data_IF_989155102298
#
_entry.id   IF_989155102298
#
_cell.length_a   1.000
_cell.length_b   1.000
_cell.length_c   1.000
_cell.angle_alpha   90.00
_cell.angle_beta   90.00
_cell.angle_gamma   90.00
#
_symmetry.space_group_name_H-M   'P 1'
#
loop_
_entity.id
_entity.type
_entity.pdbx_description
1 polymer ?
#
# COMPACT_ATOMS: atom_id res chain seq x y z
N UNK A 1 2.38 -30.05 8.61
CA UNK A 1 1.77 -28.31 8.49
C UNK A 1 1.87 -27.45 8.07
N UNK A 2 0.86 -27.12 7.59
CA UNK A 2 0.62 -26.24 6.71
C UNK A 2 0.81 -24.65 7.28
N UNK A 3 1.85 -24.34 7.06
CA UNK A 3 2.22 -22.67 7.40
C UNK A 3 0.95 -22.02 6.99
N UNK A 4 0.19 -21.63 7.78
CA UNK A 4 -0.81 -20.41 7.88
C UNK A 4 -0.24 -19.00 7.15
N UNK A 5 -0.34 -18.68 6.02
CA UNK A 5 -0.07 -17.30 5.07
C UNK A 5 -0.62 -16.40 6.07
N UNK A 6 -0.50 -14.76 6.62
CA UNK A 6 -1.10 -14.07 6.74
C UNK A 6 -1.03 -12.89 5.51
N UNK A 7 -2.02 -12.13 4.74
CA UNK A 7 -1.63 -11.09 4.19
C UNK A 7 -2.70 -9.92 4.94
N UNK A 8 -1.93 -9.04 4.37
CA UNK A 8 -1.98 -7.33 4.68
C UNK A 8 -2.84 -7.14 3.35
N UNK A 9 -4.22 -6.77 3.51
CA UNK A 9 -4.86 -5.77 2.44
C UNK A 9 -4.87 -4.74 2.27
N UNK A 10 -4.55 -3.81 1.24
CA UNK A 10 -5.10 -2.72 0.77
C UNK A 10 -5.36 -2.04 -0.07
N UNK A 11 -5.66 -1.02 -0.02
CA UNK A 11 -6.16 -0.57 -1.63
C UNK A 11 -6.45 0.84 -1.81
N UNK A 12 -6.26 1.44 -2.79
CA UNK A 12 -6.87 2.82 -3.39
C UNK A 12 -5.87 3.96 -2.51
N UNK A 13 -4.67 4.02 -2.74
CA UNK A 13 -3.60 4.53 -1.95
C UNK A 13 -3.82 6.51 -1.99
N UNK A 14 -3.96 6.49 -3.23
CA UNK A 14 -3.98 7.53 -4.32
C UNK A 14 -2.96 8.22 -4.29
N UNK A 15 -1.92 8.35 -3.82
CA UNK A 15 -0.84 9.24 -3.42
C UNK A 15 -0.38 9.75 -2.16
N UNK A 16 -1.38 9.37 -1.28
CA UNK A 16 -1.82 9.71 -0.11
C UNK A 16 -0.61 8.87 0.62
N UNK A 17 0.30 9.89 1.29
CA UNK A 17 1.14 9.50 2.11
C UNK A 17 1.18 8.70 3.35
N UNK A 18 0.08 9.55 3.92
CA UNK A 18 -0.52 8.84 5.25
C UNK A 18 -1.34 7.10 5.22
N UNK A 19 -1.80 7.53 3.61
CA UNK A 19 -2.11 5.72 3.39
C UNK A 19 -0.73 4.79 3.27
N UNK A 20 0.00 5.16 2.51
CA UNK A 20 1.35 4.38 3.23
C UNK A 20 2.02 4.43 3.95
N UNK A 21 2.07 5.03 4.72
CA UNK A 21 2.52 4.77 6.25
C UNK A 21 1.74 4.47 6.94
N UNK A 22 0.33 3.80 7.32
CA UNK A 22 -0.11 3.01 7.76
C UNK A 22 -0.35 1.77 7.47
N UNK A 23 0.23 1.34 6.16
CA UNK A 23 0.32 0.59 5.31
C UNK A 23 1.54 -0.76 6.24
N UNK A 24 2.92 0.61 5.96
CA UNK A 24 3.83 0.07 6.89
C UNK A 24 4.03 -0.13 8.34
N UNK A 25 2.93 0.52 8.65
CA UNK A 25 2.83 0.04 10.44
C UNK A 25 1.92 -0.54 10.59
N UNK A 26 0.55 -1.32 9.68
CA UNK A 26 0.24 -2.39 9.68
C UNK A 26 0.69 -3.72 10.09
N UNK A 27 2.15 -3.58 8.51
CA UNK A 27 2.75 -4.39 8.55
C UNK A 27 3.77 -5.26 9.18
N UNK A 28 4.06 -4.02 9.62
CA UNK A 28 4.95 -4.19 11.21
C UNK A 28 4.07 -4.62 12.43
N UNK A 29 3.31 -4.12 12.49
CA UNK A 29 2.49 -4.28 13.61
C UNK A 29 1.92 -5.86 13.66
N UNK A 30 1.26 -6.21 12.72
CA UNK A 30 0.61 -7.56 12.42
C UNK A 30 1.67 -8.68 11.86
N UNK A 31 2.64 -8.37 11.92
CA UNK A 31 3.91 -8.85 11.27
C UNK A 31 3.46 -10.07 9.96
N UNK A 32 2.71 -9.40 9.36
CA UNK A 32 2.04 -10.25 7.57
C UNK A 32 3.56 -10.85 6.98
N UNK A 33 3.28 -11.22 6.28
CA UNK A 33 4.10 -12.37 5.28
C UNK A 33 4.02 -11.66 4.10
N UNK A 34 2.71 -11.23 3.95
CA UNK A 34 2.92 -10.55 2.22
C UNK A 34 1.84 -9.25 2.23
N UNK A 35 1.82 -8.18 1.44
CA UNK A 35 0.73 -7.37 1.11
C UNK A 35 0.23 -7.67 -0.02
N UNK A 36 -1.13 -7.61 -0.69
CA UNK A 36 -1.96 -7.88 -1.22
C UNK A 36 -2.54 -6.24 -1.98
N UNK A 37 -1.56 -5.98 -2.62
CA UNK A 37 -2.61 -4.16 -3.09
C UNK A 37 -3.27 -4.21 -4.15
N UNK A 38 -4.73 -3.83 -4.28
CA UNK A 38 -5.60 -3.76 -5.03
C UNK A 38 -5.81 -2.77 -5.88
N UNK A 39 -4.80 -1.92 -6.02
CA UNK A 39 -5.01 -1.08 -6.83
C UNK A 39 -4.74 0.35 -6.44
N UNK A 40 -5.01 0.85 -7.57
CA UNK A 40 -4.86 3.13 -7.33
C UNK A 40 -3.62 3.09 -6.29
N UNK A 41 -2.70 3.06 -6.45
CA UNK A 41 -1.25 3.29 -5.61
C UNK A 41 -1.05 4.92 -5.72
N UNK A 42 -0.72 5.37 -6.77
CA UNK A 42 -0.01 6.69 -7.01
C UNK A 42 -1.01 7.94 -7.67
N UNK A 43 -1.97 7.10 -8.68
CA UNK A 43 -2.57 8.48 -9.31
C UNK A 43 -3.93 9.22 -8.52
N UNK A 44 -4.18 10.22 -8.23
CA UNK A 44 -5.67 10.35 -7.01
C UNK A 44 -6.50 10.10 -7.98
N UNK A 45 -6.84 9.76 -9.57
CA UNK A 45 -8.01 9.42 -10.34
C UNK A 45 -8.81 11.10 -10.74
N UNK A 46 -9.04 11.24 -11.99
CA UNK A 46 -9.83 12.85 -12.79
C UNK A 46 -11.01 12.95 -11.81
N UNK A 47 -11.53 12.03 -11.48
CA UNK A 47 -13.09 12.53 -10.21
C UNK A 47 -12.78 12.18 -8.83
N UNK A 48 -11.72 12.22 -7.89
CA UNK A 48 -11.25 12.55 -6.56
C UNK A 48 -10.68 14.05 -6.81
N UNK A 49 -10.98 14.74 -5.73
CA UNK A 49 -10.16 15.33 -4.94
C UNK A 49 -8.77 14.81 -4.38
N UNK A 50 -7.39 16.05 -4.67
CA UNK A 50 -6.19 15.53 -4.49
C UNK A 50 -6.55 15.27 -2.63
N UNK A 51 -5.62 14.24 -2.18
CA UNK A 51 -5.39 13.87 -1.03
C UNK A 51 -4.88 15.02 -0.32
N UNK A 52 -4.67 15.42 0.65
CA UNK A 52 -4.68 16.85 1.38
C UNK A 52 -2.86 16.58 1.69
N UNK A 53 -2.46 15.11 1.74
CA UNK A 53 -0.95 14.84 2.05
C UNK A 53 -0.66 14.11 0.77
N UNK A 54 -1.19 14.37 -0.25
CA UNK A 54 -0.45 13.65 -1.78
C UNK A 54 1.01 13.89 -1.92
N UNK A 55 1.99 13.00 -1.96
CA UNK A 55 3.02 12.60 -1.86
C UNK A 55 3.75 11.61 -2.85
N UNK A 56 3.13 11.32 -4.61
CA UNK A 56 3.40 9.88 -5.07
C UNK A 56 4.79 9.65 -4.43
N UNK A 57 5.76 10.26 -4.74
CA UNK A 57 7.00 9.97 -4.49
C UNK A 57 7.76 9.53 -3.46
N UNK A 58 7.37 10.23 -2.31
CA UNK A 58 7.36 9.50 -0.56
C UNK A 58 6.57 8.45 -0.91
N UNK A 59 5.11 7.92 -1.49
CA UNK A 59 4.19 6.84 -1.76
C UNK A 59 5.59 5.42 -2.53
N UNK A 60 6.07 6.47 -3.51
CA UNK A 60 6.91 4.91 -4.00
C UNK A 60 8.17 4.76 -3.21
N UNK A 61 8.76 5.53 -2.58
CA UNK A 61 9.76 5.04 -1.72
C UNK A 61 9.57 4.73 -0.71
N UNK A 62 8.25 4.30 -0.31
CA UNK A 62 7.63 3.49 1.25
C UNK A 62 7.19 2.25 0.18
N UNK A 63 6.85 2.15 -0.84
CA UNK A 63 6.01 0.93 -1.49
C UNK A 63 7.41 0.31 -1.79
N UNK A 64 8.55 0.42 -2.39
CA UNK A 64 9.68 -0.21 -2.85
C UNK A 64 10.20 -0.58 -1.96
N UNK A 65 10.31 -0.35 -0.87
CA UNK A 65 10.93 -0.80 0.59
C UNK A 65 10.81 -2.69 0.59
N UNK A 66 8.79 -2.19 0.47
CA UNK A 66 8.08 -3.62 0.63
C UNK A 66 7.63 -4.44 -0.66
N UNK A 67 8.82 -4.30 -2.39
CA UNK A 67 8.44 -4.72 -3.40
C UNK A 67 8.56 -6.37 -3.27
N UNK A 68 9.29 -6.96 -2.40
CA UNK A 68 9.57 -8.19 -2.49
C UNK A 68 8.19 -9.07 -1.77
N UNK A 69 7.29 -8.35 -0.45
CA UNK A 69 6.24 -8.51 -0.30
C UNK A 69 5.39 -8.45 -0.82
N UNK A 70 5.19 -7.21 -1.88
CA UNK A 70 3.85 -7.04 -2.37
C UNK A 70 3.49 -7.92 -3.22
N UNK A 71 2.24 -8.51 -3.39
CA UNK A 71 1.38 -8.87 -4.53
C UNK A 71 0.28 -8.09 -5.30
N UNK A 72 0.75 -7.36 -6.25
CA UNK A 72 -0.29 -6.61 -6.76
C UNK A 72 -0.86 -6.44 -7.90
N UNK A 73 -2.24 -6.02 -8.13
CA UNK A 73 -3.09 -6.00 -9.36
C UNK A 73 -3.28 -4.75 -9.80
N UNK A 74 -3.58 -4.51 -11.10
CA UNK A 74 -4.03 -3.26 -11.45
C UNK A 74 -5.23 -2.12 -10.96
N UNK A 75 -5.24 -1.45 -10.36
CA UNK A 75 -6.32 -0.54 -10.36
C UNK A 75 -7.21 -0.01 -11.74
#
# INVERSE_FOLDING_TARGET
>A
MTNSQTFLVVSDIHGALSGAKAMEEAFSYHHADKILCLGDVLYHGPRNNLPSDYAPKEVITIMNAFKDNIIAVRG
#
